data_IF_725553721569
#
_entry.id   IF_725553721569
#
_cell.length_a   1.000
_cell.length_b   1.000
_cell.length_c   1.000
_cell.angle_alpha   90.00
_cell.angle_beta   90.00
_cell.angle_gamma   90.00
#
_symmetry.space_group_name_H-M   'P 1'
#
loop_
_entity.id
_entity.type
_entity.pdbx_description
1 polymer ?
#
# COMPACT_ATOMS: atom_id res chain seq x y z
N UNK A 1 -61.38 -46.24 -25.66
CA UNK A 1 -60.66 -46.33 -27.05
C UNK A 1 -59.33 -46.11 -26.51
N UNK A 2 -58.64 -47.20 -25.80
CA UNK A 2 -58.02 -48.49 -26.24
C UNK A 2 -56.13 -47.62 -25.95
N UNK A 3 -55.28 -47.84 -24.88
CA UNK A 3 -54.86 -48.99 -24.29
C UNK A 3 -53.74 -49.37 -24.96
N UNK A 4 -52.41 -48.91 -24.40
CA UNK A 4 -51.33 -49.93 -23.77
C UNK A 4 -50.00 -49.36 -23.42
N UNK A 5 -49.39 -49.41 -22.23
CA UNK A 5 -49.35 -51.01 -21.04
C UNK A 5 -48.27 -52.25 -21.85
N UNK A 6 -46.84 -51.81 -21.29
CA UNK A 6 -46.66 -53.24 -20.52
C UNK A 6 -45.61 -52.39 -19.63
N UNK A 7 -46.06 -52.72 -18.51
CA UNK A 7 -45.33 -54.19 -17.50
C UNK A 7 -43.70 -54.74 -17.69
N UNK A 8 -43.12 -54.90 -16.68
CA UNK A 8 -43.10 -54.93 -15.42
C UNK A 8 -41.86 -55.83 -14.56
N UNK A 9 -40.97 -55.37 -13.74
CA UNK A 9 -39.96 -56.28 -12.71
C UNK A 9 -39.89 -57.37 -12.99
N UNK A 10 -38.53 -58.18 -12.32
CA UNK A 10 -37.86 -58.03 -10.89
C UNK A 10 -36.50 -58.23 -10.59
N UNK A 11 -35.99 -57.77 -9.55
CA UNK A 11 -34.87 -58.07 -8.42
C UNK A 11 -33.76 -58.78 -9.15
N UNK A 12 -32.09 -58.82 -8.68
CA UNK A 12 -31.35 -59.37 -7.74
C UNK A 12 -30.04 -58.03 -7.40
N UNK A 13 -29.96 -58.94 -6.03
CA UNK A 13 -29.21 -58.49 -5.17
C UNK A 13 -27.38 -58.87 -5.68
N UNK A 14 -26.69 -58.32 -5.34
CA UNK A 14 -25.17 -58.78 -5.38
C UNK A 14 -24.11 -57.92 -5.40
N UNK A 15 -23.78 -57.72 -4.02
CA UNK A 15 -22.28 -57.24 -3.37
C UNK A 15 -21.61 -58.09 -3.73
N UNK A 16 -20.62 -58.48 -2.91
CA UNK A 16 -19.55 -57.51 -3.51
C UNK A 16 -18.25 -58.12 -4.44
N UNK A 17 -16.99 -58.05 -4.72
CA UNK A 17 -15.60 -58.11 -4.89
C UNK A 17 -14.70 -57.07 -5.15
N UNK A 18 -13.72 -57.34 -4.55
CA UNK A 18 -12.67 -56.11 -4.30
C UNK A 18 -11.49 -55.73 -5.78
N UNK A 19 -11.22 -54.65 -5.85
CA UNK A 19 -10.17 -55.01 -6.64
C UNK A 19 -9.85 -52.87 -7.21
N UNK A 20 -8.51 -52.24 -6.09
CA UNK A 20 -7.87 -51.64 -6.83
C UNK A 20 -8.19 -50.41 -7.01
N UNK A 21 -7.53 -49.53 -5.31
CA UNK A 21 -7.43 -48.02 -5.29
C UNK A 21 -6.62 -47.69 -6.61
N UNK A 22 -6.82 -47.40 -7.29
CA UNK A 22 -5.72 -46.47 -8.15
C UNK A 22 -5.26 -45.24 -7.28
N UNK A 23 -4.41 -45.46 -6.74
CA UNK A 23 -3.97 -43.90 -5.69
C UNK A 23 -2.91 -43.22 -6.58
N UNK A 24 -3.93 -42.11 -7.78
CA UNK A 24 -3.68 -41.09 -8.50
C UNK A 24 -2.88 -40.26 -7.64
N UNK A 25 -1.18 -40.11 -7.14
CA UNK A 25 -1.10 -39.27 -6.57
C UNK A 25 -0.72 -37.94 -7.49
N UNK A 26 -1.93 -37.66 -7.48
CA UNK A 26 -1.66 -35.30 -7.91
C UNK A 26 -1.00 -34.99 -6.61
N UNK A 27 0.27 -34.93 -7.09
CA UNK A 27 1.22 -34.30 -6.29
C UNK A 27 0.67 -32.95 -6.97
N UNK A 28 -0.19 -32.14 -5.79
CA UNK A 28 -0.81 -30.84 -5.47
C UNK A 28 0.81 -29.96 -5.57
N UNK A 29 1.49 -29.78 -6.72
CA UNK A 29 2.48 -28.89 -6.84
C UNK A 29 1.64 -27.50 -5.86
N UNK A 30 2.32 -27.38 -5.07
CA UNK A 30 2.27 -25.45 -4.47
C UNK A 30 2.35 -24.74 -5.15
N UNK A 31 1.45 -23.78 -5.34
CA UNK A 31 1.49 -22.86 -6.43
C UNK A 31 3.52 -22.15 -5.66
N UNK A 32 3.51 -22.16 -7.14
CA UNK A 32 4.78 -21.15 -6.96
C UNK A 32 4.81 -20.12 -5.62
N UNK A 33 5.26 -20.33 -4.33
CA UNK A 33 5.48 -19.37 -3.68
C UNK A 33 6.04 -18.35 -4.44
N UNK A 34 5.05 -16.82 -4.44
CA UNK A 34 5.58 -16.03 -5.01
C UNK A 34 6.74 -15.49 -4.32
N UNK A 35 7.57 -15.35 -4.58
CA UNK A 35 9.31 -14.85 -4.23
C UNK A 35 8.83 -13.37 -4.83
N UNK A 36 8.47 -12.92 -3.58
CA UNK A 36 8.17 -11.29 -3.69
C UNK A 36 9.55 -11.22 -4.04
N UNK A 37 8.89 -10.31 -5.65
CA UNK A 37 10.11 -9.33 -6.20
C UNK A 37 11.42 -8.67 -5.35
N UNK A 38 12.53 -8.97 -4.63
CA UNK A 38 13.02 -8.27 -3.86
C UNK A 38 12.75 -7.12 -3.91
N UNK A 39 12.41 -6.20 -3.19
CA UNK A 39 12.34 -5.13 -3.59
C UNK A 39 13.73 -4.04 -3.25
N UNK A 40 14.42 -4.40 -4.64
CA UNK A 40 15.57 -3.22 -4.86
C UNK A 40 15.50 -1.63 -4.62
N UNK A 41 15.76 -1.52 -3.03
CA UNK A 41 16.25 -0.35 -2.79
C UNK A 41 17.10 0.14 -4.21
N UNK A 42 17.77 -0.07 -4.20
CA UNK A 42 19.25 0.85 -5.14
C UNK A 42 18.44 0.85 -6.50
N UNK A 43 17.94 0.21 -6.98
CA UNK A 43 16.76 0.50 -8.83
C UNK A 43 15.83 1.66 -8.19
N UNK A 44 15.16 1.31 -7.13
CA UNK A 44 14.15 2.32 -6.77
C UNK A 44 14.28 3.79 -6.75
N UNK A 45 15.18 4.12 -5.83
CA UNK A 45 15.49 5.19 -4.86
C UNK A 45 15.49 6.13 -5.96
N UNK A 46 16.65 5.95 -7.24
CA UNK A 46 16.41 6.73 -8.34
C UNK A 46 15.55 7.46 -8.85
N UNK A 47 14.43 6.13 -9.23
CA UNK A 47 13.12 6.73 -9.74
C UNK A 47 12.22 7.48 -8.78
N UNK A 48 12.17 7.26 -7.20
CA UNK A 48 11.76 7.89 -6.14
C UNK A 48 12.30 9.51 -6.08
N UNK A 49 13.56 9.61 -6.47
CA UNK A 49 13.75 10.78 -6.76
C UNK A 49 14.07 11.65 -8.15
N UNK A 50 13.73 10.29 -9.37
CA UNK A 50 12.75 11.53 -10.34
C UNK A 50 11.36 11.86 -10.10
N UNK A 51 10.23 11.13 -9.48
CA UNK A 51 9.12 11.98 -9.02
C UNK A 51 9.10 12.81 -7.88
N UNK A 52 9.85 12.84 -7.17
CA UNK A 52 10.21 13.73 -6.28
C UNK A 52 10.62 14.91 -6.83
N UNK A 53 11.27 15.34 -7.73
CA UNK A 53 11.70 16.32 -8.44
C UNK A 53 10.90 17.25 -9.43
N UNK A 54 10.07 15.87 -9.77
CA UNK A 54 9.00 16.21 -10.85
C UNK A 54 8.01 17.04 -10.36
N UNK A 55 7.60 16.45 -8.74
CA UNK A 55 6.36 17.01 -8.06
C UNK A 55 7.16 18.18 -7.72
N UNK A 56 8.34 18.61 -7.47
CA UNK A 56 8.68 20.29 -6.79
C UNK A 56 8.36 20.63 -7.83
N UNK A 57 9.56 20.11 -9.21
CA UNK A 57 9.72 21.27 -10.22
C UNK A 57 8.53 21.80 -11.15
N UNK A 58 7.69 20.97 -10.97
CA UNK A 58 6.73 21.11 -12.24
C UNK A 58 5.33 20.37 -11.69
N UNK A 59 4.81 19.71 -11.05
CA UNK A 59 3.38 19.18 -10.58
C UNK A 59 2.98 20.21 -10.09
N UNK A 60 3.72 20.42 -8.85
CA UNK A 60 2.85 21.26 -7.89
C UNK A 60 2.46 22.65 -8.64
N UNK A 61 3.52 23.25 -10.09
CA UNK A 61 2.92 24.49 -10.36
C UNK A 61 1.47 24.19 -11.74
N UNK A 62 1.71 23.18 -11.51
CA UNK A 62 0.52 22.81 -12.63
C UNK A 62 -0.87 22.97 -12.29
N UNK A 63 -1.65 23.68 -13.09
CA UNK A 63 -3.35 23.90 -12.78
C UNK A 63 -4.12 22.41 -12.77
N UNK A 64 -4.12 21.46 -12.90
CA UNK A 64 -4.28 20.78 -12.55
C UNK A 64 -4.24 20.08 -10.89
N UNK A 65 -3.05 20.34 -10.84
CA UNK A 65 -2.56 19.56 -9.67
C UNK A 65 -2.54 20.45 -8.44
N UNK A 66 -3.07 21.97 -8.71
CA UNK A 66 -3.39 23.07 -7.82
C UNK A 66 -4.30 22.79 -7.64
N UNK A 67 -5.68 22.67 -8.53
CA UNK A 67 -6.86 22.59 -8.36
C UNK A 67 -7.35 21.42 -7.55
N UNK A 68 -6.56 20.26 -8.10
CA UNK A 68 -7.17 19.09 -7.44
C UNK A 68 -6.76 19.17 -5.97
N UNK A 69 -5.40 19.77 -5.26
CA UNK A 69 -4.91 19.78 -3.81
C UNK A 69 -5.60 20.77 -3.45
N UNK A 70 -6.35 21.73 -3.82
CA UNK A 70 -7.24 22.81 -3.07
C UNK A 70 -8.53 21.55 -3.11
N UNK A 71 -9.09 21.29 -3.68
CA UNK A 71 -10.38 20.47 -3.64
C UNK A 71 -9.71 19.57 -2.67
N UNK A 72 -9.26 18.75 -2.46
CA UNK A 72 -9.11 17.47 -1.28
C UNK A 72 -8.15 18.54 0.12
N UNK A 73 -7.99 19.63 0.04
CA UNK A 73 -8.03 20.80 1.30
C UNK A 73 -6.65 19.71 1.70
N UNK A 74 -5.23 20.06 0.53
CA UNK A 74 -3.69 20.04 0.91
C UNK A 74 -3.01 21.21 0.55
N UNK A 75 -2.22 21.24 1.54
CA UNK A 75 -0.83 22.21 0.36
C UNK A 75 0.06 21.68 -0.08
N UNK A 76 0.34 22.46 -1.58
CA UNK A 76 1.63 21.93 -2.07
C UNK A 76 2.40 22.62 -0.80
N UNK A 77 4.11 22.08 -1.52
CA UNK A 77 5.23 22.44 -0.81
C UNK A 77 5.28 23.96 -1.04
N UNK A 78 4.93 24.47 -2.33
CA UNK A 78 4.88 25.83 -2.03
C UNK A 78 4.34 26.84 -1.76
N UNK A 79 3.19 26.37 -1.21
CA UNK A 79 1.92 27.01 -0.37
C UNK A 79 2.50 27.09 1.47
N UNK A 80 3.53 26.22 1.58
CA UNK A 80 3.30 25.73 3.44
C UNK A 80 4.35 27.05 3.71
N UNK A 81 3.43 28.00 4.25
CA UNK A 81 4.41 28.96 5.41
C UNK A 81 5.08 28.22 7.07
N UNK A 82 6.10 29.07 7.29
CA UNK A 82 6.84 29.83 7.04
C UNK A 82 7.84 29.87 5.47
N UNK A 83 8.26 28.78 5.64
CA UNK A 83 9.19 27.63 4.30
C UNK A 83 8.71 27.27 3.18
N UNK A 84 8.12 28.07 2.16
CA UNK A 84 7.38 27.17 0.67
C UNK A 84 8.95 26.55 -0.12
N UNK A 85 8.33 25.65 -0.44
CA UNK A 85 10.06 25.11 -1.16
C UNK A 85 9.34 25.16 -2.66
N UNK A 86 10.20 25.94 -3.08
CA UNK A 86 9.73 26.16 -4.74
C UNK A 86 10.29 25.01 -5.72
N UNK A 87 11.27 24.35 -5.83
CA UNK A 87 11.97 23.96 -6.57
C UNK A 87 13.02 22.65 -5.58
N UNK A 88 12.97 21.44 -6.40
CA UNK A 88 14.02 20.53 -6.00
C UNK A 88 15.56 20.85 -5.39
N UNK A 89 15.98 22.08 -5.93
CA UNK A 89 16.87 22.85 -5.93
C UNK A 89 17.11 23.62 -5.05
N UNK A 90 15.93 23.79 -4.07
CA UNK A 90 15.37 24.55 -3.14
C UNK A 90 16.60 24.32 -1.75
N UNK A 91 17.66 24.83 -1.45
CA UNK A 91 18.74 24.72 -0.08
C UNK A 91 18.92 23.31 -0.25
N UNK A 92 20.23 22.64 -0.77
CA UNK A 92 20.87 22.32 -0.53
C UNK A 92 22.03 22.89 0.19
N UNK A 93 22.73 22.05 1.36
CA UNK A 93 23.87 22.59 2.44
C UNK A 93 25.16 22.83 1.92
N UNK A 94 25.30 21.99 0.84
CA UNK A 94 26.50 21.31 0.30
C UNK A 94 27.61 22.38 -0.93
N UNK A 95 26.74 23.23 -0.94
CA UNK A 95 27.28 24.10 -2.13
C UNK A 95 28.15 25.54 -1.64
N UNK A 96 27.95 25.90 0.19
CA UNK A 96 29.00 26.51 1.07
C UNK A 96 30.28 26.48 0.63
N UNK A 97 30.92 26.49 -0.59
CA UNK A 97 32.45 26.31 -0.54
C UNK A 97 32.85 27.33 0.39
N UNK A 98 34.14 26.92 1.05
CA UNK A 98 35.03 27.97 2.27
C UNK A 98 35.37 29.63 1.36
N UNK A 99 34.94 29.67 -0.07
CA UNK A 99 35.31 31.10 -0.13
C UNK A 99 34.19 31.93 0.14
N UNK A 100 33.12 31.93 -0.02
CA UNK A 100 31.61 32.74 -0.24
C UNK A 100 31.40 32.95 1.60
N UNK A 101 32.78 32.99 2.36
CA UNK A 101 32.10 33.45 4.32
C UNK A 101 32.48 35.00 4.39
N UNK A 102 32.93 35.33 3.39
CA UNK A 102 33.95 36.69 3.49
C UNK A 102 33.39 38.02 3.01
N UNK A 103 31.98 37.87 2.21
CA UNK A 103 30.99 39.32 1.81
C UNK A 103 29.82 39.00 2.52
N UNK A 104 29.48 38.28 3.25
CA UNK A 104 28.04 38.19 3.82
C UNK A 104 28.18 39.25 5.18
N UNK A 105 27.82 40.29 5.20
CA UNK A 105 27.16 41.32 5.89
C UNK A 105 26.54 40.55 7.20
N UNK A 106 26.22 40.29 8.32
CA UNK A 106 25.30 39.76 9.20
C UNK A 106 23.99 40.62 9.11
N UNK A 107 23.01 40.35 8.59
CA UNK A 107 21.70 41.17 8.71
C UNK A 107 21.48 41.01 10.33
N UNK A 108 21.37 41.68 10.69
CA UNK A 108 20.81 41.30 12.43
C UNK A 108 19.15 41.45 12.85
N UNK A 109 18.31 41.59 11.47
CA UNK A 109 17.29 41.28 11.28
C UNK A 109 16.85 40.47 10.75
N UNK A 110 17.88 39.50 10.43
CA UNK A 110 17.35 38.33 9.47
C UNK A 110 17.32 36.90 10.38
N UNK A 111 16.03 37.27 11.11
CA UNK A 111 16.03 36.11 12.06
C UNK A 111 15.37 34.86 11.20
N UNK A 112 16.17 34.30 11.88
CA UNK A 112 16.51 32.98 11.10
C UNK A 112 15.70 32.22 10.25
N UNK A 113 15.09 32.14 8.98
CA UNK A 113 14.48 31.49 7.82
C UNK A 113 15.00 30.16 7.30
N UNK A 114 14.91 29.06 8.65
CA UNK A 114 15.71 27.88 8.41
C UNK A 114 15.26 27.58 6.66
N UNK A 115 15.61 28.20 5.48
CA UNK A 115 15.08 27.52 4.46
C UNK A 115 14.72 26.12 4.11
N UNK A 116 13.54 26.27 4.07
CA UNK A 116 12.93 24.75 3.89
C UNK A 116 13.61 23.97 2.88
N UNK A 117 14.23 22.67 3.24
CA UNK A 117 15.02 22.00 2.45
C UNK A 117 13.86 21.04 1.41
N UNK A 118 14.13 21.05 0.24
CA UNK A 118 13.63 20.15 -0.66
C UNK A 118 13.93 18.89 -0.62
N UNK A 119 14.51 18.31 0.30
CA UNK A 119 14.57 17.02 0.65
C UNK A 119 13.89 16.66 2.11
N UNK A 120 13.49 17.44 2.62
CA UNK A 120 12.90 17.30 3.65
C UNK A 120 11.07 16.77 3.13
N UNK A 121 11.04 17.59 1.57
CA UNK A 121 9.50 17.21 1.29
C UNK A 121 8.84 15.95 1.21
N UNK A 122 8.15 15.12 1.70
CA UNK A 122 7.99 14.10 1.68
C UNK A 122 6.72 14.06 0.87
N UNK A 123 6.37 12.77 -0.25
CA UNK A 123 5.53 12.33 -1.08
C UNK A 123 4.54 11.55 -0.39
N UNK A 124 4.88 11.06 0.64
CA UNK A 124 3.38 10.38 1.23
C UNK A 124 2.14 11.29 1.55
N UNK A 125 1.98 12.31 2.26
CA UNK A 125 0.97 12.99 2.52
C UNK A 125 0.14 12.79 1.70
N UNK A 126 0.71 13.25 0.14
CA UNK A 126 -0.13 13.95 -1.04
C UNK A 126 -0.41 12.19 -1.86
N UNK A 127 0.23 10.86 -2.01
CA UNK A 127 -0.38 9.90 -2.09
C UNK A 127 -1.73 9.09 -0.95
N UNK A 128 -1.04 9.41 0.23
CA UNK A 128 -2.54 9.10 1.64
C UNK A 128 -3.63 10.19 1.29
N UNK A 129 -3.61 11.09 0.95
CA UNK A 129 -4.64 12.30 0.24
C UNK A 129 -5.63 11.79 -0.86
N UNK A 130 -4.71 11.36 -2.06
CA UNK A 130 -5.06 10.77 -2.95
C UNK A 130 -5.84 9.18 -2.88
N UNK A 131 -5.28 8.85 -1.98
CA UNK A 131 -5.82 7.58 -2.13
C UNK A 131 -7.19 7.50 -0.72
N UNK A 132 -7.17 8.16 0.11
CA UNK A 132 -8.14 8.58 1.03
C UNK A 132 -9.16 9.46 0.08
N UNK A 133 -9.45 10.10 -0.82
CA UNK A 133 -10.02 10.97 -1.36
C UNK A 133 -10.82 9.85 -3.12
N UNK A 134 -10.11 9.03 -3.40
CA UNK A 134 -10.32 8.22 -4.51
C UNK A 134 -9.76 8.95 -5.70
N UNK A 135 -8.41 9.67 -5.65
CA UNK A 135 -8.70 10.44 -7.00
C UNK A 135 -7.10 9.86 -7.22
N UNK A 136 -6.89 8.42 -6.97
CA UNK A 136 -5.60 7.85 -7.47
C UNK A 136 -5.58 6.78 -8.24
N UNK A 137 -5.87 7.75 -9.53
CA UNK A 137 -6.15 7.38 -10.78
C UNK A 137 -4.20 6.91 -11.75
N UNK A 138 -4.22 6.26 -12.55
CA UNK A 138 -3.06 6.20 -13.54
C UNK A 138 -2.92 7.88 -13.49
N UNK A 139 -3.97 8.30 -14.68
CA UNK A 139 -3.43 9.42 -14.94
C UNK A 139 -3.59 10.61 -13.96
N UNK A 140 -3.78 10.39 -12.39
CA UNK A 140 -3.24 12.05 -11.91
C UNK A 140 -2.29 11.46 -11.04
N UNK A 141 -2.10 10.12 -10.72
CA UNK A 141 -0.69 9.80 -10.17
C UNK A 141 0.57 10.18 -11.47
N UNK A 142 0.03 10.50 -12.78
CA UNK A 142 1.29 10.25 -13.54
C UNK A 142 1.32 12.19 -13.78
N UNK A 143 -0.04 12.80 -13.38
CA UNK A 143 0.06 14.15 -13.51
C UNK A 143 1.03 14.82 -12.43
N UNK A 144 0.78 13.98 -10.83
CA UNK A 144 1.61 14.78 -9.87
C UNK A 144 2.99 13.79 -9.88
N UNK A 145 3.46 12.93 -10.38
CA UNK A 145 4.50 12.37 -10.17
C UNK A 145 5.78 12.11 -11.26
N UNK A 146 5.17 11.96 -12.37
CA UNK A 146 5.74 12.17 -13.83
C UNK A 146 5.90 11.19 -14.76
N UNK A 147 6.91 10.78 -15.40
CA UNK A 147 6.66 9.27 -16.38
C UNK A 147 7.06 8.42 -15.18
N UNK A 148 7.81 8.42 -14.45
CA UNK A 148 8.62 7.22 -13.66
C UNK A 148 7.52 6.71 -12.34
N UNK A 149 6.58 7.13 -12.23
CA UNK A 149 5.33 7.02 -10.65
C UNK A 149 5.39 6.06 -10.71
N UNK A 150 4.98 4.97 -11.51
CA UNK A 150 5.14 3.05 -11.49
C UNK A 150 6.23 2.59 -11.15
N UNK A 151 7.08 3.73 -10.90
CA UNK A 151 8.42 2.45 -10.73
C UNK A 151 9.16 3.02 -9.37
N UNK A 152 9.07 4.73 -9.20
CA UNK A 152 9.52 5.20 -7.97
C UNK A 152 8.05 5.34 -6.94
N UNK A 153 7.07 5.25 -7.01
CA UNK A 153 6.02 5.37 -5.99
C UNK A 153 4.84 4.51 -6.13
N UNK A 154 4.88 3.62 -7.45
CA UNK A 154 3.55 2.71 -7.56
C UNK A 154 3.97 1.72 -5.93
N UNK A 155 4.83 1.15 -5.80
CA UNK A 155 4.75 0.53 -4.61
C UNK A 155 4.38 1.27 -2.91
N UNK A 156 4.52 2.35 -2.80
CA UNK A 156 4.16 2.95 -1.89
C UNK A 156 2.39 3.39 -2.02
N UNK A 157 2.52 3.59 -3.08
CA UNK A 157 0.84 4.06 -3.68
C UNK A 157 -0.02 2.94 -3.45
N UNK A 158 0.18 1.36 -3.47
CA UNK A 158 0.12 0.04 -3.15
C UNK A 158 -0.34 -0.21 -1.82
N UNK A 159 0.77 0.24 -1.06
CA UNK A 159 1.15 -0.22 0.35
C UNK A 159 0.16 0.52 0.85
N UNK A 160 -0.25 2.31 0.73
CA UNK A 160 -1.01 2.97 0.86
C UNK A 160 -2.40 2.20 0.65
N UNK A 161 -3.19 1.97 -0.59
CA UNK A 161 -4.02 1.50 -0.65
C UNK A 161 -4.26 0.18 0.19
N UNK A 162 -3.96 -0.89 0.77
CA UNK A 162 -3.68 -1.58 1.60
C UNK A 162 -4.00 -0.98 2.88
N UNK A 163 -3.29 -0.15 2.98
CA UNK A 163 -3.44 0.67 4.61
C UNK A 163 -4.74 1.23 4.97
N UNK A 164 -5.63 2.03 3.78
CA UNK A 164 -6.77 2.52 3.61
C UNK A 164 -7.74 1.77 4.01
N UNK A 165 -7.46 0.35 3.13
CA UNK A 165 -8.92 -0.71 3.15
C UNK A 165 -8.77 -1.42 4.77
N UNK A 166 -7.58 -1.76 5.06
CA UNK A 166 -7.45 -2.40 6.95
C UNK A 166 -7.48 -0.85 7.70
N UNK A 167 -7.69 -0.28 7.16
CA UNK A 167 -8.26 1.41 8.42
C UNK A 167 -9.61 1.05 8.31
N UNK A 168 -10.61 1.27 7.08
CA UNK A 168 -11.49 1.08 6.69
C UNK A 168 -12.57 -0.10 7.36
N UNK A 169 -11.69 -0.99 7.16
CA UNK A 169 -12.34 -2.20 7.99
C UNK A 169 -12.30 -2.39 9.43
N UNK A 170 -11.22 -1.86 10.05
CA UNK A 170 -10.84 -2.19 11.53
C UNK A 170 -11.48 -1.15 12.21
N UNK A 171 -11.61 0.14 12.07
CA UNK A 171 -12.40 0.91 12.81
C UNK A 171 -13.55 2.06 12.24
N UNK A 172 -14.40 2.84 13.01
CA UNK A 172 -15.16 3.67 12.42
C UNK A 172 -14.70 4.28 11.22
N UNK A 173 -15.87 4.90 10.50
CA UNK A 173 -15.17 6.02 9.82
C UNK A 173 -14.60 7.25 9.88
N UNK A 174 -15.11 7.80 11.16
CA UNK A 174 -14.39 9.00 11.57
C UNK A 174 -13.49 8.87 11.90
N UNK A 175 -12.81 7.31 12.54
CA UNK A 175 -11.23 7.64 13.28
C UNK A 175 -10.28 7.27 12.12
N UNK A 176 -11.15 6.68 10.90
CA UNK A 176 -9.88 6.44 9.31
C UNK A 176 -10.25 7.79 9.13
N UNK A 177 -11.23 8.59 8.82
CA UNK A 177 -10.90 10.02 8.40
C UNK A 177 -10.03 10.47 9.24
N UNK A 178 -9.67 10.85 10.55
CA UNK A 178 -9.12 11.59 11.33
C UNK A 178 -7.20 11.21 11.50
N UNK A 179 -7.60 9.60 11.25
CA UNK A 179 -6.18 8.92 10.48
C UNK A 179 -5.19 9.66 9.32
N UNK A 180 -6.47 10.33 8.60
CA UNK A 180 -5.79 10.77 7.37
C UNK A 180 -5.38 12.37 7.39
N UNK A 181 -6.48 13.13 8.50
CA UNK A 181 -5.67 14.38 8.86
C UNK A 181 -4.34 14.13 8.58
N UNK A 182 -3.78 15.84 8.29
CA UNK A 182 -2.08 15.98 8.28
C UNK A 182 -2.07 17.00 8.99
N UNK A 183 -2.69 18.08 9.27
CA UNK A 183 -2.48 18.91 10.41
C UNK A 183 -4.22 19.71 11.03
N UNK A 184 -4.28 20.45 11.70
CA UNK A 184 -5.42 21.33 11.94
C UNK A 184 -6.02 21.84 10.20
N UNK A 185 -5.14 22.39 9.68
CA UNK A 185 -6.38 23.21 8.77
C UNK A 185 -5.58 22.16 7.37
N UNK A 186 -5.69 20.76 7.15
CA UNK A 186 -4.91 20.09 6.06
C UNK A 186 -6.39 18.86 6.64
N UNK A 187 -7.00 19.11 6.65
CA UNK A 187 -8.48 18.33 7.24
C UNK A 187 -8.56 17.30 6.00
N UNK A 188 -8.44 15.90 5.81
CA UNK A 188 -9.34 15.33 4.74
C UNK A 188 -10.99 15.78 4.67
N UNK A 189 -11.28 16.05 3.91
CA UNK A 189 -12.76 17.00 3.04
C UNK A 189 -13.75 15.21 3.33
N UNK A 190 -13.57 14.61 2.82
CA UNK A 190 -14.36 13.55 2.12
C UNK A 190 -13.52 12.21 2.28
N UNK A 191 -13.76 11.21 2.76
CA UNK A 191 -13.59 9.74 2.75
C UNK A 191 -14.32 9.02 0.81
N UNK A 192 -13.49 8.31 0.69
CA UNK A 192 -14.24 7.68 -0.26
C UNK A 192 -13.60 5.74 -0.47
N UNK A 193 -14.66 4.84 -0.73
CA UNK A 193 -14.15 3.48 -0.73
C UNK A 193 -13.07 3.51 -1.66
N UNK A 194 -12.17 2.39 -1.50
CA UNK A 194 -11.52 2.02 -2.42
C UNK A 194 -11.99 1.51 -3.84
N UNK A 195 -11.54 2.71 -4.38
CA UNK A 195 -12.12 2.19 -6.49
C UNK A 195 -11.22 0.99 -7.14
N UNK A 196 -11.75 -0.07 -8.06
CA UNK A 196 -11.21 -0.64 -9.02
C UNK A 196 -9.99 -1.78 -8.28
N UNK A 197 -10.25 -1.89 -6.61
CA UNK A 197 -9.56 -2.73 -5.58
C UNK A 197 -9.75 -4.52 -6.82
N UNK A 198 -8.70 -4.73 -6.95
CA UNK A 198 -8.19 -5.97 -7.65
C UNK A 198 -8.39 -6.93 -6.64
N UNK A 199 -9.10 -8.20 -6.98
CA UNK A 199 -9.62 -9.14 -6.20
C UNK A 199 -8.09 -9.64 -5.64
N UNK A 200 -7.40 -9.74 -6.46
CA UNK A 200 -5.64 -10.07 -5.72
C UNK A 200 -4.93 -8.70 -4.65
N UNK A 201 -5.86 -7.37 -5.11
CA UNK A 201 -5.11 -6.46 -3.94
C UNK A 201 -5.79 -6.63 -2.87
N UNK A 202 -7.61 -6.87 -2.55
CA UNK A 202 -8.03 -7.19 -1.93
C UNK A 202 -7.62 -8.65 -0.62
N UNK A 203 -7.31 -9.46 -1.74
CA UNK A 203 -6.62 -11.15 -1.07
C UNK A 203 -5.46 -11.01 -0.48
N UNK A 204 -3.96 -9.87 -1.25
CA UNK A 204 -3.32 -9.86 -0.36
C UNK A 204 -3.64 -8.44 0.45
N UNK A 205 -4.17 -7.49 0.62
CA UNK A 205 -4.48 -6.84 1.99
C UNK A 205 -5.27 -7.89 3.11
N UNK A 206 -5.56 -8.52 3.11
CA UNK A 206 -6.53 -9.64 4.18
C UNK A 206 -5.58 -10.94 4.52
N UNK A 207 -4.60 -11.37 3.43
CA UNK A 207 -3.29 -12.44 4.06
C UNK A 207 -2.26 -11.35 4.90
N UNK A 208 -1.85 -10.10 4.54
CA UNK A 208 -1.25 -9.17 5.57
C UNK A 208 -2.16 -8.79 6.62
N UNK A 209 -3.35 -8.50 6.42
CA UNK A 209 -4.49 -8.28 7.50
C UNK A 209 -3.81 -9.71 8.57
N UNK A 210 -4.70 -10.85 7.98
CA UNK A 210 -4.27 -12.06 8.99
C UNK A 210 -2.88 -12.38 9.55
N UNK A 211 -1.74 -11.74 8.82
CA UNK A 211 -0.72 -12.27 9.53
C UNK A 211 -0.53 -10.97 10.82
N UNK A 212 -0.59 -10.06 10.47
CA UNK A 212 -0.45 -8.93 11.41
C UNK A 212 -2.01 -9.28 12.85
N UNK A 213 -2.63 -9.87 12.58
CA UNK A 213 -3.55 -10.33 13.53
C UNK A 213 -2.96 -11.64 14.24
N UNK A 214 -1.86 -12.13 13.86
CA UNK A 214 -1.41 -13.74 14.08
C UNK A 214 -0.10 -12.83 14.69
N UNK A 215 0.28 -12.03 14.42
CA UNK A 215 1.05 -11.31 15.46
C UNK A 215 0.31 -9.95 16.35
N UNK A 216 -0.90 -10.48 16.41
CA UNK A 216 -1.57 -9.59 17.79
C UNK A 216 -1.65 -10.65 19.06
N UNK A 217 -1.65 -12.13 18.53
CA UNK A 217 -2.26 -13.13 19.17
C UNK A 217 -1.02 -13.89 19.42
N UNK A 218 -0.19 -14.34 19.00
CA UNK A 218 1.01 -13.62 19.71
C UNK A 218 0.82 -13.37 21.42
N UNK A 219 0.74 -12.23 21.66
CA UNK A 219 0.80 -11.69 23.17
C UNK A 219 -0.19 -12.75 24.35
N UNK A 220 -1.09 -13.90 23.37
CA UNK A 220 -2.04 -14.28 24.26
C UNK A 220 -1.53 -15.92 24.53
N UNK A 221 -0.15 -16.77 24.65
CA UNK A 221 0.37 -17.65 24.33
C UNK A 221 0.55 -18.61 23.30
N UNK A 222 0.46 -19.68 23.48
CA UNK A 222 1.04 -20.72 22.81
C UNK A 222 1.17 -20.96 21.09
N UNK A 223 0.50 -20.44 20.76
CA UNK A 223 0.03 -20.06 19.12
C UNK A 223 1.46 -19.18 18.51
N UNK A 224 2.66 -19.70 18.18
CA UNK A 224 3.47 -19.31 17.29
C UNK A 224 3.32 -19.92 16.59
N UNK A 225 3.60 -19.81 15.25
CA UNK A 225 3.49 -20.48 14.00
C UNK A 225 4.13 -21.68 13.88
N UNK A 226 3.21 -22.43 13.71
CA UNK A 226 3.68 -24.27 13.75
C UNK A 226 4.49 -24.79 12.71
N UNK A 227 5.56 -23.40 11.81
CA UNK A 227 6.71 -24.05 10.78
C UNK A 227 7.62 -24.41 11.31
N UNK A 228 7.98 -24.49 12.85
CA UNK A 228 9.12 -25.46 13.71
C UNK A 228 8.83 -26.70 14.48
N UNK A 229 7.77 -27.09 14.53
CA UNK A 229 7.35 -27.91 15.94
C UNK A 229 6.74 -29.90 15.03
N UNK A 230 7.03 -29.86 13.59
CA UNK A 230 6.33 -31.09 13.32
C UNK A 230 7.31 -31.94 13.65
N UNK A 231 7.78 -32.85 14.34
CA UNK A 231 8.28 -34.01 14.59
C UNK A 231 8.74 -34.05 16.51
N UNK A 232 8.17 -35.23 16.79
CA UNK A 232 8.12 -36.31 16.45
C UNK A 232 7.07 -36.98 17.98
N UNK A 233 6.43 -37.60 17.46
CA UNK A 233 5.40 -39.05 18.41
C UNK A 233 4.76 -39.33 19.66
N UNK A 234 2.99 -39.07 19.03
CA UNK A 234 2.36 -39.58 19.63
C UNK A 234 3.21 -41.44 20.25
N UNK A 235 3.12 -42.00 21.35
CA UNK A 235 2.73 -43.04 21.94
C UNK A 235 1.80 -43.49 22.75
N UNK A 236 0.46 -43.58 22.89
CA UNK A 236 -0.25 -44.52 23.15
C UNK A 236 -0.34 -45.03 24.63
N UNK A 237 -1.60 -44.91 25.11
CA UNK A 237 -1.92 -45.36 26.47
C UNK A 237 -2.32 -46.89 26.53
N UNK A 238 -1.66 -47.77 27.63
CA UNK A 238 -2.40 -48.95 27.67
C UNK A 238 -2.73 -49.09 29.43
N UNK A 239 -3.31 -49.00 29.98
CA UNK A 239 -4.15 -49.98 30.87
C UNK A 239 -4.06 -49.77 32.34
#
# INVERSE_FOLDING_TARGET
MAFNTQSGTPHTFGTPSHGHYSTSSSSRAAPPSQESQQFDIVDWYPKFQSCHRYFLDHAQHSGPVQALSAFINIQLPYQKQPNPVLSAASSSPRSAGPEASHLRQPNPFAQGQSAAHAQAVSLIPYIRRLVATGHDTPAVLHGFFGDDWVSGIGELHEIERRNYLFAAKSTSWMKVKQSYDMSADETVPFLRPLRDASEKEIQAAEAGWSEWLAMQDWMLGPRAPETMGRSSRVKREQE
#
